data_IF_569464334805
#
_entry.id   IF_569464334805
#
_cell.length_a   1.000
_cell.length_b   1.000
_cell.length_c   1.000
_cell.angle_alpha   90.00
_cell.angle_beta   90.00
_cell.angle_gamma   90.00
#
_symmetry.space_group_name_H-M   'P 1'
#
loop_
_entity.id
_entity.type
_entity.pdbx_description
1 polymer ?
#
# COMPACT_ATOMS: atom_id res chain seq x y z
N UNK A 1 37.06 -8.22 -3.85
CA UNK A 1 35.96 -8.45 -3.06
C UNK A 1 36.00 -7.76 -1.45
N UNK A 2 36.03 -6.53 -0.83
CA UNK A 2 36.01 -5.56 -0.22
C UNK A 2 34.13 -5.67 0.78
N UNK A 3 33.36 -5.58 -0.56
CA UNK A 3 31.92 -5.16 -0.08
C UNK A 3 31.29 -6.17 0.69
N UNK A 4 31.57 -7.51 0.70
CA UNK A 4 31.38 -8.57 1.18
C UNK A 4 31.55 -8.63 2.58
N UNK A 5 32.42 -8.08 2.90
CA UNK A 5 33.00 -8.57 4.55
C UNK A 5 32.96 -7.73 5.39
N UNK A 6 32.50 -6.32 5.26
CA UNK A 6 32.44 -5.25 6.05
C UNK A 6 31.15 -4.32 6.08
N UNK A 7 30.07 -5.16 6.46
CA UNK A 7 29.25 -4.23 6.98
C UNK A 7 27.92 -3.95 5.69
N UNK A 8 26.52 -4.25 5.43
CA UNK A 8 25.84 -4.59 4.65
C UNK A 8 25.50 -3.26 4.13
N UNK A 9 24.96 -3.16 2.62
CA UNK A 9 24.64 -2.53 1.36
C UNK A 9 24.15 -0.67 2.06
N UNK A 10 23.68 -1.20 3.03
CA UNK A 10 23.00 0.03 4.18
C UNK A 10 23.86 0.89 3.99
N UNK A 11 25.11 1.24 4.60
CA UNK A 11 26.09 2.34 5.09
C UNK A 11 26.69 2.65 3.89
N UNK A 12 26.23 2.04 2.58
CA UNK A 12 26.65 3.40 1.46
C UNK A 12 25.97 4.71 0.74
N UNK A 13 26.56 5.56 0.79
CA UNK A 13 25.57 6.93 0.68
C UNK A 13 24.97 7.20 -0.44
N UNK A 14 25.27 6.79 -1.33
CA UNK A 14 24.28 6.18 -2.64
C UNK A 14 23.02 5.47 -2.38
N UNK A 15 23.14 4.83 -1.76
CA UNK A 15 22.07 3.63 -1.49
C UNK A 15 20.94 4.09 -0.75
N UNK A 16 21.89 4.50 0.61
CA UNK A 16 20.66 5.66 1.46
C UNK A 16 19.92 6.38 0.98
N UNK A 17 20.56 7.55 -0.47
CA UNK A 17 19.90 8.09 -0.89
C UNK A 17 19.24 7.95 -1.69
N UNK A 18 19.21 6.80 -2.82
CA UNK A 18 17.91 6.25 -3.15
C UNK A 18 16.95 5.61 -2.27
N UNK A 19 17.29 5.08 -1.57
CA UNK A 19 15.93 4.73 -0.45
C UNK A 19 15.64 5.98 0.11
N UNK A 20 15.97 7.06 0.20
CA UNK A 20 15.11 8.17 0.97
C UNK A 20 14.46 8.58 -0.18
N UNK A 21 14.61 8.86 -1.36
CA UNK A 21 13.53 9.45 -2.30
C UNK A 21 12.53 8.13 -2.60
N UNK A 22 12.95 7.31 -2.18
CA UNK A 22 12.21 6.02 -2.65
C UNK A 22 10.88 6.11 -1.92
N UNK A 23 11.61 6.31 -0.30
CA UNK A 23 10.58 6.68 0.41
C UNK A 23 9.80 7.86 0.70
N UNK A 24 9.86 8.83 0.14
CA UNK A 24 9.91 9.84 -0.19
C UNK A 24 8.62 9.72 -1.42
N UNK A 25 8.87 9.43 -2.64
CA UNK A 25 7.85 9.09 -3.38
C UNK A 25 6.85 8.42 -2.85
N UNK A 26 7.35 6.56 -2.66
CA UNK A 26 5.96 6.05 -1.66
C UNK A 26 4.95 6.46 -0.42
N UNK A 27 6.15 7.67 0.52
CA UNK A 27 4.80 8.51 1.53
C UNK A 27 3.95 9.57 0.52
N UNK A 28 4.20 9.87 -0.74
CA UNK A 28 3.53 11.17 -1.65
C UNK A 28 2.39 10.41 -2.21
N UNK A 29 2.74 8.73 -2.28
CA UNK A 29 1.51 7.84 -3.16
C UNK A 29 0.69 7.62 -2.26
N UNK A 30 0.90 7.42 -1.05
CA UNK A 30 0.34 6.72 0.37
C UNK A 30 -0.58 8.01 0.74
N UNK A 31 -0.10 9.43 0.32
CA UNK A 31 -0.73 10.52 0.93
C UNK A 31 -2.13 10.76 -0.26
N UNK A 32 -1.73 10.53 -1.52
CA UNK A 32 -2.13 10.54 -2.89
C UNK A 32 -3.58 9.71 -2.51
N UNK A 33 -3.20 8.44 -2.79
CA UNK A 33 -4.31 7.36 -2.41
C UNK A 33 -4.98 7.27 -1.44
N UNK A 34 -4.49 7.95 -0.20
CA UNK A 34 -5.60 8.29 0.87
C UNK A 34 -6.62 9.66 0.80
N UNK A 35 -6.00 11.04 -0.39
CA UNK A 35 -6.68 11.98 -0.55
C UNK A 35 -7.93 11.39 -1.80
N UNK A 36 -7.60 10.28 -2.52
CA UNK A 36 -8.00 9.93 -3.98
C UNK A 36 -9.20 9.18 -3.59
N UNK A 37 -9.00 8.03 -2.36
CA UNK A 37 -10.49 7.42 -1.74
C UNK A 37 -11.53 8.36 -1.30
N UNK A 38 -11.18 9.34 -0.03
CA UNK A 38 -11.92 10.28 0.28
C UNK A 38 -12.84 11.49 -0.99
N UNK A 39 -11.90 11.35 -1.95
CA UNK A 39 -12.79 12.62 -2.97
C UNK A 39 -13.91 11.99 -3.86
N UNK A 40 -13.54 10.46 -3.44
CA UNK A 40 -14.84 9.60 -4.18
C UNK A 40 -15.40 8.88 -3.43
N UNK A 41 -15.22 8.50 -2.42
CA UNK A 41 -15.89 7.85 -0.95
C UNK A 41 -15.51 7.81 0.28
N UNK A 42 -16.67 7.85 1.21
CA UNK A 42 -16.18 7.75 2.40
C UNK A 42 -16.24 6.17 3.25
N UNK A 43 -15.43 6.33 4.37
CA UNK A 43 -15.54 5.35 5.31
C UNK A 43 -16.87 4.39 5.52
N UNK A 44 -17.85 4.59 4.67
CA UNK A 44 -18.99 3.77 4.63
C UNK A 44 -19.66 3.22 3.92
N UNK A 45 -20.05 2.25 3.84
CA UNK A 45 -20.33 1.36 2.80
C UNK A 45 -21.72 1.94 2.09
N UNK A 46 -22.54 2.65 2.47
CA UNK A 46 -23.45 3.07 1.11
C UNK A 46 -22.63 3.92 0.05
N UNK A 47 -21.90 4.73 0.54
CA UNK A 47 -21.45 5.98 -0.37
C UNK A 47 -20.35 4.93 -1.48
N UNK A 48 -19.53 3.77 -0.83
CA UNK A 48 -18.67 2.75 -1.89
C UNK A 48 -20.36 1.88 -2.81
N UNK A 49 -21.20 1.62 -2.37
CA UNK A 49 -22.15 1.01 -3.29
C UNK A 49 -22.79 2.44 -3.66
N UNK A 50 -23.21 3.37 -3.35
CA UNK A 50 -23.27 4.52 -4.66
C UNK A 50 -22.02 5.20 -5.75
N UNK A 51 -20.80 4.85 -5.44
CA UNK A 51 -19.52 4.89 -6.33
C UNK A 51 -19.68 3.62 -7.41
N UNK A 52 -20.16 2.78 -6.68
CA UNK A 52 -19.85 1.40 -8.10
C UNK A 52 -20.99 1.39 -8.37
N UNK A 53 -22.33 2.07 -8.20
CA UNK A 53 -23.48 1.10 -8.54
C UNK A 53 -24.31 2.15 -9.28
N UNK A 54 -23.78 3.83 -8.80
CA UNK A 54 -24.71 4.97 -9.28
C UNK A 54 -25.47 5.03 -8.22
N UNK A 55 -25.70 6.32 -8.26
CA UNK A 55 -26.73 7.24 -7.29
C UNK A 55 -27.63 8.47 -8.08
N UNK A 56 -28.74 8.11 -7.69
CA UNK A 56 -29.58 9.17 -8.69
C UNK A 56 -29.44 10.36 -7.73
N UNK A 57 -29.04 10.41 -6.84
CA UNK A 57 -29.37 11.62 -5.70
C UNK A 57 -28.06 12.64 -6.29
N UNK A 58 -27.28 12.18 -6.86
CA UNK A 58 -25.99 12.89 -7.37
C UNK A 58 -26.12 13.02 -8.98
N UNK A 59 -26.83 11.75 -9.60
CA UNK A 59 -26.98 12.00 -10.78
C UNK A 59 -25.76 11.58 -11.54
N UNK A 60 -25.56 10.53 -10.62
CA UNK A 60 -24.05 9.48 -11.07
C UNK A 60 -24.78 8.01 -11.75
N UNK A 61 -23.97 7.87 -13.22
CA UNK A 61 -24.25 6.40 -13.66
C UNK A 61 -23.54 5.30 -12.79
N UNK A 62 -23.90 4.45 -13.13
CA UNK A 62 -23.22 2.87 -12.50
C UNK A 62 -22.05 3.18 -12.92
N UNK A 63 -20.97 2.29 -12.56
CA UNK A 63 -19.60 1.90 -13.23
C UNK A 63 -19.35 1.00 -14.44
N UNK A 64 -18.95 1.58 -15.26
CA UNK A 64 -19.34 0.67 -16.34
C UNK A 64 -17.45 -0.35 -16.30
N UNK A 65 -18.15 -1.69 -17.34
CA UNK A 65 -17.04 -2.90 -16.76
C UNK A 65 -15.89 -2.13 -17.93
N UNK A 66 -15.67 -1.84 -18.89
CA UNK A 66 -14.86 -0.96 -18.90
C UNK A 66 -13.69 -0.02 -18.19
N UNK A 67 -14.93 0.86 -17.48
CA UNK A 67 -13.82 1.69 -16.82
C UNK A 67 -13.46 1.01 -15.09
N UNK A 68 -14.16 -0.28 -14.72
CA UNK A 68 -13.60 -1.58 -13.83
C UNK A 68 -12.46 -1.75 -14.50
N UNK A 69 -12.22 -2.27 -15.65
CA UNK A 69 -11.02 -2.97 -16.35
C UNK A 69 -10.08 -2.10 -16.48
N UNK A 70 -9.86 -0.47 -16.61
CA UNK A 70 -9.01 -0.31 -16.97
C UNK A 70 -8.32 0.29 -15.88
N UNK A 71 -8.92 0.22 -14.54
CA UNK A 71 -8.69 0.77 -13.06
C UNK A 71 -7.63 -0.47 -12.29
N UNK A 72 -8.21 -1.78 -12.71
CA UNK A 72 -7.56 -3.01 -12.35
C UNK A 72 -6.24 -3.18 -13.13
N UNK A 73 -6.19 -2.93 -14.35
CA UNK A 73 -5.25 -2.75 -15.37
C UNK A 73 -3.89 -2.00 -14.59
N UNK A 74 -4.04 -0.54 -14.32
CA UNK A 74 -3.24 0.14 -13.72
C UNK A 74 -2.85 -0.27 -12.33
N UNK A 75 -3.96 -0.54 -11.68
CA UNK A 75 -3.64 -1.25 -10.26
C UNK A 75 -2.66 -1.70 -9.50
N UNK A 76 -3.50 -3.14 -10.68
CA UNK A 76 -2.53 -4.29 -10.47
C UNK A 76 -1.05 -4.17 -10.45
N UNK A 77 -0.25 -3.74 -11.44
CA UNK A 77 1.09 -3.98 -11.79
C UNK A 77 1.75 -2.88 -10.71
N UNK A 78 0.88 -1.63 -10.55
CA UNK A 78 1.42 -0.56 -9.57
C UNK A 78 1.63 -1.27 -8.04
N UNK A 79 0.64 -2.09 -7.90
CA UNK A 79 0.43 -2.81 -6.05
C UNK A 79 1.19 -3.74 -5.94
N UNK A 80 1.43 -4.43 -7.35
CA UNK A 80 3.03 -5.33 -7.09
C UNK A 80 3.61 -5.00 -6.32
N UNK A 81 4.77 -3.82 -7.76
CA UNK A 81 5.24 -3.26 -7.28
C UNK A 81 5.92 -2.53 -5.68
N UNK A 82 4.63 -1.57 -5.65
CA UNK A 82 4.76 -0.98 -4.30
C UNK A 82 4.99 -1.99 -3.07
N UNK A 83 4.20 -2.74 -3.04
CA UNK A 83 4.40 -3.99 -2.09
C UNK A 83 5.24 -4.62 -1.99
N UNK A 84 5.72 -5.13 -3.35
CA UNK A 84 7.25 -5.94 -3.71
C UNK A 84 8.32 -4.98 -2.79
N UNK A 85 8.32 -3.38 -3.51
CA UNK A 85 9.17 -2.62 -2.85
C UNK A 85 9.59 -2.62 -0.76
N UNK A 86 8.36 -2.51 -0.28
CA UNK A 86 7.80 -2.15 1.07
C UNK A 86 8.34 -3.37 1.78
N UNK A 87 7.50 -4.94 1.09
CA UNK A 87 8.06 -5.67 1.78
C UNK A 87 9.39 -6.56 1.52
N UNK A 88 9.92 -5.83 1.08
CA UNK A 88 11.41 -6.68 0.48
C UNK A 88 12.58 -5.99 1.13
N UNK A 89 11.93 -4.76 1.50
CA UNK A 89 12.59 -3.53 2.67
C UNK A 89 12.95 -4.45 4.16
N UNK A 90 11.61 -4.52 4.19
CA UNK A 90 10.91 -5.45 5.38
C UNK A 90 11.96 -7.08 5.87
N UNK A 91 12.99 -7.40 4.72
CA UNK A 91 13.32 -8.44 5.03
C UNK A 91 14.35 -8.49 5.97
N UNK A 92 15.36 -7.04 5.52
CA UNK A 92 16.59 -6.83 6.46
C UNK A 92 16.14 -6.07 7.55
N UNK A 93 14.95 -6.11 8.25
CA UNK A 93 14.76 -5.88 9.69
C UNK A 93 14.92 -6.58 10.59
N UNK A 94 14.74 -6.00 11.70
CA UNK A 94 15.48 -6.81 12.95
C UNK A 94 14.09 -7.37 13.26
N UNK A 95 12.44 -7.81 12.71
CA UNK A 95 11.50 -8.67 13.17
C UNK A 95 12.36 -10.33 13.09
N UNK A 96 11.20 -10.77 13.98
CA UNK A 96 11.11 -12.24 13.53
C UNK A 96 10.27 -13.00 12.79
N UNK A 97 11.34 -14.01 12.16
CA UNK A 97 10.78 -14.64 10.86
C UNK A 97 9.28 -15.13 10.91
N UNK A 98 8.13 -15.25 11.70
CA UNK A 98 7.32 -15.62 11.89
C UNK A 98 6.58 -14.38 11.32
N UNK A 99 6.75 -13.23 12.07
CA UNK A 99 5.99 -11.90 11.81
C UNK A 99 6.08 -10.95 10.45
N UNK A 100 7.05 -11.62 9.92
CA UNK A 100 7.75 -10.88 8.46
C UNK A 100 6.48 -12.01 7.72
N UNK A 101 6.66 -13.35 7.74
CA UNK A 101 5.86 -13.58 6.90
C UNK A 101 4.17 -13.18 7.00
N UNK A 102 3.43 -13.02 7.80
CA UNK A 102 2.39 -12.45 8.12
C UNK A 102 2.14 -10.80 7.83
N UNK A 103 2.98 -10.30 8.35
CA UNK A 103 3.12 -9.27 7.33
C UNK A 103 3.11 -8.53 6.14
N UNK A 104 4.00 -9.83 5.51
CA UNK A 104 4.06 -10.27 3.82
C UNK A 104 2.45 -10.89 3.05
N UNK A 105 2.20 -11.63 4.20
CA UNK A 105 0.83 -12.57 3.47
C UNK A 105 -0.01 -11.21 3.61
N UNK A 106 -0.42 -10.80 4.46
CA UNK A 106 -1.38 -9.46 5.33
C UNK A 106 -1.30 -8.13 3.99
N UNK A 107 -0.21 -8.12 3.88
CA UNK A 107 0.20 -6.73 2.50
C UNK A 107 -1.02 -6.98 1.32
N UNK A 108 -0.34 -8.09 0.73
CA UNK A 108 -0.58 -8.79 -1.01
C UNK A 108 -2.12 -9.13 -0.38
N UNK A 109 -2.68 -9.88 0.69
CA UNK A 109 -3.76 -10.17 0.72
C UNK A 109 -4.83 -9.20 0.36
N UNK A 110 -4.63 -8.20 1.35
CA UNK A 110 -5.66 -6.70 1.85
C UNK A 110 -5.14 -5.96 0.45
N UNK A 111 -3.85 -6.08 0.04
CA UNK A 111 -4.11 -5.42 -2.13
C UNK A 111 -5.06 -5.84 -2.94
N UNK A 112 -4.79 -7.44 -2.84
CA UNK A 112 -5.94 -8.27 -3.63
C UNK A 112 -7.30 -7.80 -3.34
N UNK A 113 -7.72 -8.66 -2.06
CA UNK A 113 -8.91 -8.27 -1.90
C UNK A 113 -9.59 -6.60 -1.83
N UNK A 114 -8.87 -5.22 -1.42
CA UNK A 114 -9.20 -3.86 -1.94
C UNK A 114 -9.35 -3.91 -3.60
N UNK A 115 -8.76 -4.44 -4.36
CA UNK A 115 -9.10 -4.76 -6.01
C UNK A 115 -10.18 -5.04 -6.08
N UNK A 116 -10.63 -6.37 -5.91
CA UNK A 116 -11.38 -7.76 -6.27
C UNK A 116 -13.00 -6.67 -5.32
N UNK A 117 -12.77 -6.03 -4.21
CA UNK A 117 -14.18 -5.85 -3.19
C UNK A 117 -14.59 -4.42 -4.68
N UNK A 118 -14.11 -3.54 -5.28
CA UNK A 118 -14.74 -2.82 -6.21
C UNK A 118 -15.58 -4.20 -7.28
N UNK A 119 -15.09 -5.12 -7.82
CA UNK A 119 -15.88 -5.77 -8.79
C UNK A 119 -17.01 -6.64 -7.96
N UNK A 120 -16.69 -6.93 -6.57
CA UNK A 120 -17.52 -7.73 -5.83
C UNK A 120 -18.93 -6.82 -5.59
N UNK A 121 -18.67 -5.61 -5.60
CA UNK A 121 -19.81 -4.93 -5.14
C UNK A 121 -20.43 -4.38 -6.48
N UNK A 122 -19.78 -4.27 -7.51
CA UNK A 122 -20.79 -3.57 -8.79
C UNK A 122 -21.39 -5.50 -9.40
N UNK A 123 -20.74 -5.99 -10.04
CA UNK A 123 -21.32 -7.12 -9.86
C UNK A 123 -21.81 -8.61 -9.22
N UNK A 124 -21.57 -8.77 -8.17
CA UNK A 124 -22.01 -9.84 -7.05
C UNK A 124 -23.04 -9.40 -6.29
N UNK A 125 -23.04 -8.57 -5.21
CA UNK A 125 -23.58 -8.28 -4.57
C UNK A 125 -23.21 -6.51 -3.52
N UNK A 126 -23.91 -5.66 -3.65
CA UNK A 126 -23.67 -4.98 -2.75
C UNK A 126 -22.92 -4.54 -1.39
N UNK A 127 -23.63 -5.86 -0.71
CA UNK A 127 -22.70 -6.14 0.97
C UNK A 127 -21.27 -6.33 1.34
N UNK A 128 -20.50 -6.37 -0.08
CA UNK A 128 -19.17 -6.63 -0.45
C UNK A 128 -18.37 -4.97 -0.13
N UNK A 129 -19.44 -4.09 -0.32
CA UNK A 129 -19.00 -2.59 0.45
C UNK A 129 -18.53 -2.66 1.70
N UNK A 130 -18.96 -3.36 2.85
CA UNK A 130 -18.01 -3.70 3.50
C UNK A 130 -16.69 -4.12 3.79
N UNK A 131 -16.43 -5.33 2.97
CA UNK A 131 -15.10 -5.79 2.94
C UNK A 131 -14.43 -4.42 1.99
N UNK A 132 -14.84 -3.74 1.05
CA UNK A 132 -13.91 -2.37 0.34
C UNK A 132 -13.52 -1.26 1.43
N UNK A 133 -14.26 -1.22 2.46
CA UNK A 133 -14.03 -0.20 3.55
C UNK A 133 -12.52 -0.93 4.13
N UNK A 134 -13.23 -2.11 5.17
CA UNK A 134 -12.32 -2.74 6.04
C UNK A 134 -10.91 -2.98 4.97
N UNK A 135 -10.64 -3.62 3.99
CA UNK A 135 -9.58 -3.66 2.97
C UNK A 135 -8.53 -2.47 2.70
N UNK A 136 -9.56 -1.29 2.42
CA UNK A 136 -8.97 -0.02 2.54
C UNK A 136 -8.00 0.57 3.29
N UNK A 137 -9.18 0.22 4.94
CA UNK A 137 -8.36 0.42 6.17
C UNK A 137 -7.30 -0.49 6.62
N UNK A 138 -7.13 -1.50 6.26
CA UNK A 138 -6.15 -2.63 6.73
C UNK A 138 -5.01 -1.90 5.64
N UNK A 139 -5.46 -2.25 4.36
CA UNK A 139 -4.31 -1.97 3.57
C UNK A 139 -3.44 -0.15 3.56
N UNK A 140 -4.23 0.55 3.82
CA UNK A 140 -3.82 1.99 3.96
C UNK A 140 -2.97 1.76 5.29
N UNK A 141 -3.29 1.16 6.44
CA UNK A 141 -2.54 0.88 7.80
C UNK A 141 -1.10 0.22 7.69
N UNK A 142 -1.23 -0.90 6.60
CA UNK A 142 -0.27 -1.55 6.47
C UNK A 142 1.08 -0.92 5.55
N UNK A 143 0.51 -0.21 4.40
CA UNK A 143 1.13 1.17 4.15
C UNK A 143 1.73 1.92 4.67
N UNK A 144 1.55 2.77 5.95
CA UNK A 144 1.55 3.89 6.81
C UNK A 144 2.75 2.83 7.79
N UNK A 145 2.32 1.58 8.36
CA UNK A 145 3.06 1.08 9.09
C UNK A 145 4.19 0.35 8.26
N UNK A 146 4.50 0.23 6.95
CA UNK A 146 5.19 0.17 6.50
C UNK A 146 6.73 0.99 6.46
N UNK A 147 6.05 2.29 5.80
CA UNK A 147 6.72 3.25 5.84
C UNK A 147 7.40 3.91 6.95
N UNK A 148 6.51 3.76 7.97
CA UNK A 148 7.11 4.28 9.19
C UNK A 148 8.26 3.56 10.36
N UNK A 149 7.84 2.13 10.00
CA UNK A 149 9.22 1.26 10.09
C UNK A 149 10.40 1.59 9.66
N UNK A 150 10.38 1.51 8.08
CA UNK A 150 11.73 1.92 7.47
C UNK A 150 11.94 3.03 7.61
N UNK A 151 11.38 4.08 7.69
CA UNK A 151 11.82 5.17 8.22
C UNK A 151 12.59 5.31 9.64
N UNK A 152 11.91 4.91 10.91
CA UNK A 152 12.63 4.92 11.94
C UNK A 152 13.68 3.92 11.77
N UNK A 153 14.25 2.74 11.17
CA UNK A 153 15.29 1.63 11.02
C UNK A 153 16.13 2.74 10.35
N UNK A 154 15.74 3.42 9.74
CA UNK A 154 16.81 4.04 8.62
C UNK A 154 17.14 5.27 9.53
N UNK A 155 16.51 6.16 10.50
CA UNK A 155 17.08 7.24 11.20
C UNK A 155 17.85 6.52 12.78
N UNK A 156 17.53 5.13 12.64
CA UNK A 156 18.16 4.87 13.61
C UNK A 156 19.45 4.66 13.77
N UNK A 157 19.94 3.50 12.29
CA UNK A 157 21.46 3.25 11.88
C UNK A 157 22.02 4.40 11.67
N UNK A 158 21.45 5.36 11.11
CA UNK A 158 22.20 6.96 11.04
C UNK A 158 22.92 7.11 12.16
N UNK A 159 21.82 7.35 13.72
CA UNK A 159 23.00 7.57 14.59
C UNK A 159 23.88 6.56 15.20
N UNK A 160 23.88 5.46 15.15
CA UNK A 160 24.70 4.65 15.15
C UNK A 160 26.00 4.31 14.63
N UNK A 161 26.13 4.86 13.20
CA UNK A 161 27.62 5.07 12.72
C UNK A 161 28.23 6.31 12.69
N UNK A 162 27.91 7.12 14.00
CA UNK A 162 28.14 8.62 14.37
C UNK A 162 29.59 8.15 15.42
N UNK A 163 29.40 6.99 15.97
CA UNK A 163 30.45 6.52 16.84
C UNK A 163 31.22 5.24 16.56
N UNK A 164 31.90 5.65 15.67
CA UNK A 164 33.28 4.85 15.37
C UNK A 164 34.25 5.50 14.35
#
# INVERSE_FOLDING_TARGET
MKYMQYGGMQNHPLMRLTLYFTLFFLFGFWVTNFAMYFAKMNLTPQSVVEYYLGSEADFRLPRTYQSMLEVTHTHLPMMALVMLVLTHLLIFTSFQHRTKIVLIALAFLSAFLHEAAGWLVRFVNPMFAWMKVATFAIMQGMLAFFLVTLLLFFFRENQGGQIK
#
